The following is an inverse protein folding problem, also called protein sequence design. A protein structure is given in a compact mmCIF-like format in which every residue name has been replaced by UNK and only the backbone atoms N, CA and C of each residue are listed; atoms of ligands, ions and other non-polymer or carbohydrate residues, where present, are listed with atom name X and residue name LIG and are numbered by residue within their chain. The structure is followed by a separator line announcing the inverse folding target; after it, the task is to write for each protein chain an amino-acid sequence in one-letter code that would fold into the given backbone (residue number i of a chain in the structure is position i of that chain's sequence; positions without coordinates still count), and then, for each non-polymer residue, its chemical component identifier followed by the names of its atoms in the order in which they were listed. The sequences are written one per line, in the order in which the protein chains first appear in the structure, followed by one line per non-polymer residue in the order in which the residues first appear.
data_IF_492379863990
#
_entry.id   IF_492379863990
#
_cell.length_a   1.000
_cell.length_b   1.000
_cell.length_c   1.000
_cell.angle_alpha   90.00
_cell.angle_beta   90.00
_cell.angle_gamma   90.00
#
_symmetry.space_group_name_H-M   'P 1'
#
loop_
_entity.id
_entity.type
_entity.pdbx_description
1 polymer ?
#
# COMPACT_ATOMS: atom_id res chain seq x y z
N UNK A 1 9.67 2.55 -32.18
CA UNK A 1 9.32 2.79 -31.30
C UNK A 1 7.82 1.84 -30.85
N UNK A 2 7.32 2.27 -29.99
CA UNK A 2 6.41 1.18 -29.35
C UNK A 2 6.55 -0.12 -28.72
N UNK A 3 7.24 -0.30 -27.97
CA UNK A 3 6.98 -1.82 -26.90
C UNK A 3 5.79 -1.24 -26.36
N UNK A 4 4.93 -2.24 -26.23
CA UNK A 4 4.14 -2.13 -25.48
C UNK A 4 4.05 -2.88 -24.15
N UNK A 5 4.55 -1.76 -23.16
CA UNK A 5 4.01 -2.10 -21.99
C UNK A 5 2.54 -2.37 -20.91
N UNK A 6 1.68 -3.57 -21.68
CA UNK A 6 0.50 -3.60 -20.89
C UNK A 6 1.40 -4.19 -19.25
N UNK A 7 0.43 -3.31 -18.33
CA UNK A 7 0.66 -3.70 -16.81
C UNK A 7 0.72 -5.48 -16.82
N UNK A 8 1.96 -5.72 -16.46
CA UNK A 8 2.08 -7.42 -16.05
C UNK A 8 1.00 -8.13 -15.36
N UNK A 9 0.46 -8.86 -15.59
CA UNK A 9 -0.37 -9.86 -15.07
C UNK A 9 -0.35 -9.58 -13.52
N UNK A 10 0.93 -9.75 -12.53
CA UNK A 10 1.45 -10.15 -11.74
C UNK A 10 0.97 -8.55 -10.39
N UNK A 11 0.54 -7.95 -11.82
CA UNK A 11 0.30 -6.24 -11.02
C UNK A 11 -1.35 -6.09 -10.49
N UNK A 12 -2.38 -7.53 -10.78
CA UNK A 12 -3.45 -7.22 -11.01
C UNK A 12 -4.16 -7.76 -9.74
N UNK A 13 -3.45 -8.87 -9.30
CA UNK A 13 -4.40 -9.93 -8.79
C UNK A 13 -4.70 -9.52 -7.20
N UNK A 14 -4.36 -8.85 -6.37
CA UNK A 14 -4.52 -8.53 -4.69
C UNK A 14 -5.52 -7.19 -4.36
N UNK A 15 -6.40 -6.98 -5.78
CA UNK A 15 -6.76 -5.84 -5.09
C UNK A 15 -8.33 -5.85 -4.80
N UNK A 16 -8.54 -6.86 -5.27
CA UNK A 16 -10.48 -7.63 -4.82
C UNK A 16 -10.45 -7.66 -3.49
N UNK A 17 -9.63 -8.04 -2.70
CA UNK A 17 -9.31 -8.66 -1.22
C UNK A 17 -9.32 -7.26 -0.33
N UNK A 18 -8.92 -6.02 -0.89
CA UNK A 18 -9.10 -4.77 0.00
C UNK A 18 -10.33 -4.80 0.58
N UNK A 19 -10.85 -4.43 1.90
CA UNK A 19 -12.04 -4.37 2.02
C UNK A 19 -12.58 -3.13 1.68
N UNK A 20 -13.59 -2.93 1.27
CA UNK A 20 -14.52 -2.00 0.54
C UNK A 20 -14.64 -0.66 1.71
N UNK A 21 -14.16 -0.92 2.50
CA UNK A 21 -14.64 -0.14 4.11
C UNK A 21 -13.44 1.07 3.58
N UNK A 22 -12.14 0.29 3.60
CA UNK A 22 -10.85 0.98 3.69
C UNK A 22 -10.91 1.74 2.35
N UNK A 23 -11.10 0.88 0.86
CA UNK A 23 -11.37 1.76 -0.53
C UNK A 23 -11.91 3.24 -0.47
N UNK A 24 -13.08 3.01 0.20
CA UNK A 24 -14.30 4.17 0.39
C UNK A 24 -13.71 5.14 0.68
N UNK A 25 -12.72 5.20 1.47
CA UNK A 25 -12.03 6.30 2.19
C UNK A 25 -10.97 7.00 1.41
N UNK A 26 -10.69 8.67 1.20
CA UNK A 26 -9.75 9.62 0.38
C UNK A 26 -8.34 9.49 1.45
N UNK A 27 -7.68 8.37 1.96
CA UNK A 27 -6.60 7.88 2.93
C UNK A 27 -5.72 7.30 1.61
N UNK A 28 -5.53 7.00 0.81
CA UNK A 28 -4.38 6.23 -0.27
C UNK A 28 -3.51 7.25 -1.01
N UNK A 29 -2.07 6.65 -0.92
CA UNK A 29 -1.02 7.25 -1.47
C UNK A 29 -0.63 6.29 -2.72
N UNK A 30 0.05 6.61 -3.60
CA UNK A 30 1.40 5.76 -3.90
C UNK A 30 2.38 5.89 -3.37
N UNK A 31 3.49 4.43 -3.11
CA UNK A 31 4.53 4.63 -2.60
C UNK A 31 5.55 4.04 -3.56
N UNK A 32 6.85 4.65 -2.94
CA UNK A 32 8.39 4.29 -3.48
C UNK A 32 10.12 4.10 -2.45
N UNK A 33 10.36 3.50 -2.86
CA UNK A 33 11.80 3.72 -2.06
C UNK A 33 12.49 4.65 -2.64
N UNK A 34 13.02 5.24 -1.50
CA UNK A 34 14.14 5.73 -1.75
C UNK A 34 15.04 5.67 -0.58
N UNK A 35 16.51 5.86 -0.68
CA UNK A 35 17.46 6.67 0.25
C UNK A 35 17.64 7.20 1.01
N UNK A 36 17.26 7.42 2.33
CA UNK A 36 17.55 7.85 3.21
C UNK A 36 18.80 7.98 4.17
N UNK A 37 19.48 8.92 4.72
CA UNK A 37 21.11 8.51 5.69
C UNK A 37 21.53 7.04 5.21
N UNK A 38 21.60 6.45 4.07
CA UNK A 38 22.09 5.47 3.60
C UNK A 38 21.04 4.08 3.81
N UNK A 39 19.54 4.26 4.31
CA UNK A 39 18.83 3.15 4.23
C UNK A 39 17.66 3.54 3.05
N UNK A 40 17.53 2.07 2.74
CA UNK A 40 16.07 2.36 1.88
C UNK A 40 14.93 2.19 2.69
N UNK A 41 14.07 3.36 2.24
CA UNK A 41 13.36 3.43 2.82
C UNK A 41 11.57 3.94 2.55
N UNK A 42 10.49 3.16 2.33
CA UNK A 42 9.63 3.28 2.17
C UNK A 42 8.53 4.47 1.83
N UNK A 43 8.68 5.54 0.81
CA UNK A 43 8.30 6.77 1.11
C UNK A 43 6.74 6.98 0.57
N UNK A 44 5.60 7.64 0.90
CA UNK A 44 4.57 7.96 0.86
C UNK A 44 4.66 9.07 -0.06
N UNK A 45 4.00 9.16 -1.76
CA UNK A 45 3.92 9.99 -2.27
C UNK A 45 2.19 10.42 -2.95
N UNK A 46 2.27 11.74 -2.77
CA UNK A 46 1.05 12.11 -3.37
C UNK A 46 0.56 11.27 -5.31
N UNK A 47 -0.11 10.86 -5.44
CA UNK A 47 -0.36 10.30 -6.66
C UNK A 47 -0.43 11.11 -7.80
N UNK A 48 -1.09 12.03 -7.97
CA UNK A 48 -1.04 13.18 -8.92
C UNK A 48 0.09 14.28 -8.77
N UNK A 49 0.21 14.68 -7.97
CA UNK A 49 1.28 15.94 -8.14
C UNK A 49 2.68 15.22 -7.72
N UNK A 50 2.74 14.20 -7.55
CA UNK A 50 4.68 13.08 -7.47
C UNK A 50 5.00 13.64 -5.82
N UNK A 51 4.98 15.00 -5.27
CA UNK A 51 5.88 15.27 -3.89
C UNK A 51 5.03 14.00 -2.52
N UNK A 52 6.28 13.95 -1.79
CA UNK A 52 5.76 13.36 -0.64
C UNK A 52 4.59 13.63 -0.28
N UNK A 53 3.98 12.62 0.09
CA UNK A 53 2.50 12.51 1.00
C UNK A 53 2.99 12.44 2.92
N UNK A 54 2.11 13.21 3.40
CA UNK A 54 2.64 13.45 4.74
C UNK A 54 1.52 12.41 5.66
N UNK A 55 1.64 11.32 6.32
CA UNK A 55 1.12 10.35 7.51
C UNK A 55 0.45 11.48 8.36
N UNK A 56 0.11 13.01 8.29
CA UNK A 56 -1.21 13.38 9.31
C UNK A 56 -1.79 14.51 8.53
N UNK A 57 -1.55 14.93 7.06
CA UNK A 57 -2.10 15.75 6.76
C UNK A 57 -3.04 15.02 5.31
N UNK A 58 -4.37 15.01 5.73
CA UNK A 58 -4.99 14.65 4.75
C UNK A 58 -5.29 15.09 3.61
N UNK A 59 -4.44 16.05 3.06
CA UNK A 59 -4.88 17.37 1.82
C UNK A 59 -3.59 16.59 1.14
N UNK A 60 -3.22 15.39 1.46
CA UNK A 60 -1.85 14.77 0.57
C UNK A 60 -2.58 13.55 0.17
N UNK A 61 -3.43 12.95 0.61
CA UNK A 61 -3.64 11.97 0.35
C UNK A 61 -4.99 12.01 -0.26
N UNK A 62 -5.43 10.95 -1.01
CA UNK A 62 -6.34 10.60 -2.15
C UNK A 62 -7.42 9.26 -2.10
N UNK A 63 -8.31 9.05 -3.15
CA UNK A 63 -8.88 8.19 -3.38
C UNK A 63 -8.41 7.11 -3.70
N UNK A 64 -8.74 5.37 -3.42
CA UNK A 64 -8.34 4.68 -3.91
C UNK A 64 -8.11 4.21 -5.60
N UNK A 65 -9.16 4.48 -5.96
CA UNK A 65 -9.12 4.82 -7.62
C UNK A 65 -7.85 5.77 -8.35
N UNK A 66 -7.66 6.52 -7.68
CA UNK A 66 -6.88 7.57 -8.40
C UNK A 66 -5.33 7.01 -7.86
N UNK A 67 -5.02 6.33 -6.70
CA UNK A 67 -3.51 6.10 -6.74
C UNK A 67 -3.82 4.77 -6.99
N UNK A 68 -4.36 4.00 -7.23
CA UNK A 68 -4.26 2.77 -8.18
C UNK A 68 -4.45 2.88 -9.37
N UNK A 69 -4.72 3.71 -10.40
CA UNK A 69 -4.70 4.10 -11.75
C UNK A 69 -3.43 4.63 -11.42
N UNK A 70 -3.01 5.53 -10.84
CA UNK A 70 -1.16 6.03 -10.79
C UNK A 70 -0.42 4.78 -11.11
N UNK A 71 -0.58 4.20 -9.85
CA UNK A 71 0.15 3.18 -9.69
C UNK A 71 0.29 2.31 -11.20
N UNK A 72 -1.07 2.28 -11.47
CA UNK A 72 -0.91 1.05 -13.06
C UNK A 72 -0.11 1.60 -14.25
N UNK A 73 -0.47 3.06 -14.41
CA UNK A 73 0.12 3.83 -15.42
C UNK A 73 1.79 4.29 -15.26
N UNK A 74 2.38 4.03 -14.33
CA UNK A 74 3.55 4.55 -13.95
C UNK A 74 4.17 3.23 -13.27
N UNK A 75 5.34 3.25 -14.12
CA UNK A 75 6.47 2.49 -13.39
C UNK A 75 7.59 3.10 -12.15
N UNK A 76 7.61 4.55 -11.90
CA UNK A 76 7.60 5.03 -10.70
C UNK A 76 7.80 4.63 -8.90
N UNK A 77 6.40 4.08 -9.05
CA UNK A 77 5.82 3.27 -7.70
C UNK A 77 5.86 2.08 -7.58
N UNK A 78 6.34 1.72 -6.47
CA UNK A 78 5.95 0.09 -6.44
C UNK A 78 4.51 -0.35 -5.31
N UNK A 79 3.97 0.65 -4.97
CA UNK A 79 2.65 0.17 -5.02
C UNK A 79 1.41 1.64 -4.14
N UNK A 80 0.58 1.37 -4.11
CA UNK A 80 -0.52 1.82 -3.03
C UNK A 80 -0.43 2.05 -1.83
N UNK A 81 -0.35 2.72 -0.74
CA UNK A 81 -0.32 2.52 0.71
C UNK A 81 -1.52 3.25 0.94
N UNK A 82 -2.00 2.60 2.50
CA UNK A 82 -3.14 3.56 2.74
C UNK A 82 -2.59 4.15 4.11
N UNK A 83 -3.39 5.19 4.66
CA UNK A 83 -2.61 6.35 5.55
C UNK A 83 -3.56 6.14 6.69
N UNK A 84 -3.42 5.29 8.44
CA UNK A 84 -4.13 5.41 8.81
C UNK A 84 -4.30 6.79 9.23
N UNK A 85 -5.24 7.48 10.12
CA UNK A 85 -6.01 8.79 11.00
C UNK A 85 -5.96 8.17 12.42
N UNK A 86 -6.18 9.18 12.68
CA UNK A 86 -7.41 9.53 14.33
C UNK A 86 -8.96 8.98 13.88
N UNK A 87 -8.89 9.55 13.36
CA UNK A 87 -10.53 9.25 12.86
C UNK A 87 -10.99 8.19 12.02
N UNK A 88 -10.02 7.25 12.25
CA UNK A 88 -10.65 5.76 11.83
C UNK A 88 -10.79 4.73 12.54
N UNK A 89 -11.78 3.83 12.08
CA UNK A 89 -12.35 2.84 12.90
C UNK A 89 -10.57 1.79 13.08
N UNK A 90 -9.80 1.46 12.01
CA UNK A 90 -8.63 0.83 11.77
C UNK A 90 -7.73 0.70 12.82
N UNK A 91 -7.05 -0.14 12.93
CA UNK A 91 -5.88 0.05 13.32
C UNK A 91 -5.01 -1.44 12.56
N UNK A 92 -3.64 -1.16 12.18
CA UNK A 92 -2.97 -1.85 11.75
C UNK A 92 -2.27 -2.89 11.91
N UNK A 93 -1.72 -3.85 12.10
CA UNK A 93 -1.15 -5.17 13.06
C UNK A 93 0.28 -5.69 11.78
N UNK A 94 1.34 -5.37 12.05
CA UNK A 94 2.99 -5.82 11.28
C UNK A 94 3.30 -6.95 11.97
N UNK A 95 3.38 -8.12 11.19
CA UNK A 95 4.15 -9.14 11.66
C UNK A 95 5.56 -9.39 11.14
N UNK A 96 6.41 -8.31 11.08
CA UNK A 96 7.94 -8.75 10.29
C UNK A 96 8.30 -10.40 10.89
N UNK A 97 8.87 -10.68 9.63
CA UNK A 97 9.72 -11.61 8.97
C UNK A 97 8.67 -13.00 9.65
N UNK A 98 7.56 -13.02 9.25
CA UNK A 98 6.40 -14.36 9.72
C UNK A 98 6.44 -15.32 8.68
N UNK A 99 7.05 -15.23 7.82
CA UNK A 99 6.49 -16.45 6.68
C UNK A 99 7.92 -16.85 6.21
N UNK A 100 8.11 -18.03 6.06
CA UNK A 100 8.91 -18.80 5.38
C UNK A 100 9.10 -18.76 4.07
N UNK A 101 10.10 -19.34 3.16
CA UNK A 101 10.16 -19.07 2.05
C UNK A 101 8.82 -19.73 1.15
N UNK A 102 8.01 -20.53 1.32
CA UNK A 102 6.74 -21.24 0.61
C UNK A 102 5.73 -20.48 1.25
N UNK A 103 5.96 -19.49 2.00
CA UNK A 103 4.86 -18.68 2.29
C UNK A 103 3.76 -19.40 3.88
N UNK A 104 4.57 -20.39 4.31
CA UNK A 104 3.47 -20.59 5.35
C UNK A 104 4.28 -19.66 6.86
N UNK A 105 3.25 -19.60 7.96
CA UNK A 105 3.66 -18.86 9.11
C UNK A 105 4.61 -19.94 9.84
N UNK A 106 5.68 -18.72 10.18
CA UNK A 106 6.39 -19.06 11.51
C UNK A 106 6.20 -18.72 12.35
N UNK A 107 5.71 -17.98 12.75
CA UNK A 107 5.10 -17.25 14.29
C UNK A 107 4.37 -16.49 13.83
N UNK A 108 3.21 -15.69 14.94
CA UNK A 108 1.63 -14.83 15.00
C UNK A 108 0.86 -15.44 14.71
N UNK A 109 0.40 -16.60 14.79
CA UNK A 109 -0.63 -18.02 14.61
C UNK A 109 -1.87 -17.30 16.08
N UNK A 110 -1.37 -16.89 17.02
CA UNK A 110 -2.02 -16.15 18.11
C UNK A 110 -2.69 -14.79 17.57
N UNK A 111 -2.26 -14.29 16.97
CA UNK A 111 -2.52 -12.81 16.55
C UNK A 111 -3.57 -12.83 15.72
N UNK A 112 -3.66 -13.88 14.51
CA UNK A 112 -4.21 -14.38 13.39
C UNK A 112 -5.68 -14.74 14.11
N UNK A 113 -5.56 -15.52 15.06
CA UNK A 113 -6.76 -16.23 15.45
C UNK A 113 -7.43 -14.96 16.14
N UNK A 114 -6.86 -14.32 17.45
CA UNK A 114 -6.94 -13.22 17.65
C UNK A 114 -7.92 -12.51 17.51
N UNK A 115 -7.41 -11.62 16.22
CA UNK A 115 -8.05 -10.62 15.29
C UNK A 115 -8.53 -11.33 14.31
N UNK A 116 -8.61 -12.29 13.78
CA UNK A 116 -9.60 -12.96 12.97
C UNK A 116 -10.04 -11.84 11.42
N UNK A 117 -9.42 -11.34 11.04
CA UNK A 117 -9.77 -9.83 10.11
C UNK A 117 -8.83 -10.13 8.70
N UNK A 118 -9.11 -9.04 8.19
CA UNK A 118 -8.31 -9.05 6.73
C UNK A 118 -6.53 -9.19 6.65
N UNK A 119 -6.14 -9.66 6.61
CA UNK A 119 -4.37 -10.28 6.46
C UNK A 119 -4.26 -10.79 4.86
#
# INVERSE_FOLDING_TARGET
MNLTDAPSAERQLLIDNIPLELRDRDQWVVWRYEVRAGKRTKVPIHPKFGWNASASNPETWTSFATAYDTYQQSQRYEGVAYVFSEDDPFCGIDIDDCLDESGKLLWGEDLLEMFDSYC
#
